data_IF_205102676821
#
_entry.id   IF_205102676821
#
_cell.length_a   1.000
_cell.length_b   1.000
_cell.length_c   1.000
_cell.angle_alpha   90.00
_cell.angle_beta   90.00
_cell.angle_gamma   90.00
#
_symmetry.space_group_name_H-M   'P 1'
#
loop_
_entity.id
_entity.type
_entity.pdbx_description
1 polymer ?
#
# COMPACT_ATOMS: atom_id res chain seq x y z
N UNK A 1 -34.48 -3.52 71.92
CA UNK A 1 -34.54 -3.66 70.48
C UNK A 1 -33.37 -3.02 69.11
N UNK A 2 -32.98 -1.74 69.61
CA UNK A 2 -31.97 -0.80 68.70
C UNK A 2 -31.10 -1.44 68.38
N UNK A 3 -30.04 -2.58 69.23
CA UNK A 3 -29.06 -2.74 68.91
C UNK A 3 -28.57 -4.10 68.51
N UNK A 4 -29.73 -4.81 68.11
CA UNK A 4 -30.37 -6.17 67.35
C UNK A 4 -30.47 -6.11 66.15
N UNK A 5 -30.85 -4.36 65.71
CA UNK A 5 -30.81 -4.25 64.34
C UNK A 5 -29.79 -3.83 63.45
N UNK A 6 -28.76 -3.54 64.56
CA UNK A 6 -27.61 -3.20 64.04
C UNK A 6 -26.27 -4.05 63.32
N UNK A 7 -26.61 -4.92 64.37
CA UNK A 7 -25.78 -6.24 64.21
C UNK A 7 -25.84 -6.94 63.03
N UNK A 8 -27.64 -7.18 62.72
CA UNK A 8 -27.94 -7.95 61.57
C UNK A 8 -27.67 -7.15 60.22
N UNK A 9 -27.63 -5.48 60.46
CA UNK A 9 -27.21 -5.26 59.06
C UNK A 9 -25.37 -4.75 58.53
N UNK A 10 -24.58 -5.22 59.71
CA UNK A 10 -23.20 -5.61 59.56
C UNK A 10 -22.94 -6.51 59.47
N UNK A 11 -24.21 -7.54 59.56
CA UNK A 11 -23.79 -8.89 58.83
C UNK A 11 -23.57 -9.24 57.62
N UNK A 12 -24.76 -8.56 57.13
CA UNK A 12 -25.21 -8.61 55.67
C UNK A 12 -24.51 -7.82 54.57
N UNK A 13 -23.86 -7.05 55.04
CA UNK A 13 -22.54 -5.60 54.01
C UNK A 13 -21.16 -6.91 53.88
N UNK A 14 -20.92 -7.11 54.80
CA UNK A 14 -19.98 -8.32 54.60
C UNK A 14 -19.87 -9.95 53.65
N UNK A 15 -21.56 -9.86 53.33
CA UNK A 15 -21.22 -11.20 52.18
C UNK A 15 -21.85 -11.20 50.56
N UNK A 16 -21.13 -9.48 50.45
CA UNK A 16 -21.82 -8.77 49.14
C UNK A 16 -20.55 -8.87 48.55
N UNK A 17 -19.09 -9.50 49.14
CA UNK A 17 -17.65 -9.47 48.66
C UNK A 17 -16.90 -11.10 48.21
N UNK A 18 -17.98 -11.68 48.24
CA UNK A 18 -17.57 -13.06 48.25
C UNK A 18 -17.73 -13.54 46.55
N UNK A 19 -16.74 -13.19 45.73
CA UNK A 19 -16.73 -14.64 44.37
C UNK A 19 -17.40 -13.93 43.48
N UNK A 20 -17.14 -13.32 42.60
CA UNK A 20 -17.28 -12.94 41.22
C UNK A 20 -16.19 -13.88 40.50
N UNK A 21 -16.30 -15.11 40.52
CA UNK A 21 -15.60 -16.17 39.83
C UNK A 21 -15.67 -15.47 37.99
N UNK A 22 -14.23 -15.17 37.80
CA UNK A 22 -14.56 -14.81 36.12
C UNK A 22 -14.95 -16.00 34.87
N UNK A 23 -14.98 -17.27 35.75
CA UNK A 23 -15.26 -18.56 35.18
C UNK A 23 -16.80 -18.62 35.11
N UNK A 24 -17.39 -17.91 35.96
CA UNK A 24 -18.67 -17.98 35.83
C UNK A 24 -19.73 -16.53 35.45
N UNK A 25 -18.77 -16.02 34.74
CA UNK A 25 -19.61 -14.40 33.93
C UNK A 25 -20.25 -15.19 32.82
N UNK A 26 -21.43 -15.93 32.63
CA UNK A 26 -21.83 -16.37 31.14
C UNK A 26 -21.95 -15.02 30.57
N UNK A 27 -20.83 -14.48 29.59
CA UNK A 27 -20.57 -13.71 28.51
C UNK A 27 -21.47 -14.40 27.79
N UNK A 28 -22.71 -13.65 27.39
CA UNK A 28 -23.32 -13.90 26.45
C UNK A 28 -22.84 -13.27 24.76
N UNK A 29 -21.90 -14.63 24.43
CA UNK A 29 -21.56 -14.46 23.19
C UNK A 29 -22.61 -14.45 22.12
N UNK A 30 -22.80 -12.62 21.58
CA UNK A 30 -23.76 -12.28 20.32
C UNK A 30 -23.32 -13.16 19.49
N UNK A 31 -24.15 -14.70 18.78
CA UNK A 31 -23.80 -15.22 18.01
C UNK A 31 -23.85 -14.56 16.71
N UNK A 32 -22.78 -13.58 16.19
CA UNK A 32 -23.22 -12.61 14.69
C UNK A 32 -22.41 -13.52 13.66
N UNK A 33 -22.89 -13.81 12.76
CA UNK A 33 -22.76 -14.84 11.50
C UNK A 33 -21.79 -14.27 10.96
N UNK A 34 -20.37 -14.58 10.98
CA UNK A 34 -18.98 -15.12 10.35
C UNK A 34 -19.49 -13.50 9.03
N UNK A 35 -18.74 -12.81 9.41
CA UNK A 35 -18.84 -11.17 8.52
C UNK A 35 -17.28 -11.08 8.48
N UNK A 36 -17.85 -10.35 6.54
CA UNK A 36 -16.51 -10.40 6.14
C UNK A 36 -15.74 -9.34 6.76
N UNK A 37 -14.59 -8.96 7.08
CA UNK A 37 -13.93 -7.86 7.54
C UNK A 37 -13.80 -6.43 6.50
N UNK A 38 -14.51 -6.11 6.33
CA UNK A 38 -14.56 -4.81 5.93
C UNK A 38 -14.49 -3.78 6.42
N UNK A 39 -13.37 -2.95 5.71
CA UNK A 39 -12.61 -1.48 6.36
C UNK A 39 -12.65 -0.12 5.69
N UNK A 40 -12.50 1.02 5.61
CA UNK A 40 -12.51 1.95 5.16
C UNK A 40 -11.73 1.95 3.71
N UNK A 41 -10.69 1.47 4.05
CA UNK A 41 -9.89 1.25 2.75
C UNK A 41 -9.88 -0.34 1.76
N UNK A 42 -10.82 -0.67 1.94
CA UNK A 42 -11.35 -2.19 0.75
C UNK A 42 -11.78 -1.61 -0.24
N UNK A 43 -12.52 -0.52 -0.26
CA UNK A 43 -13.00 0.10 -2.05
C UNK A 43 -11.47 0.52 -2.47
N UNK A 44 -10.84 1.53 -1.64
CA UNK A 44 -9.83 1.93 -1.65
C UNK A 44 -8.64 1.57 -2.82
N UNK A 45 -8.47 -0.02 -2.04
CA UNK A 45 -8.04 -1.05 -2.42
C UNK A 45 -8.39 -1.44 -4.03
N UNK A 46 -9.35 -2.20 -4.37
CA UNK A 46 -9.66 -2.51 -5.54
C UNK A 46 -9.97 -1.27 -6.76
N UNK A 47 -9.82 0.17 -6.08
CA UNK A 47 -10.24 0.82 -6.98
C UNK A 47 -8.65 1.91 -7.39
N UNK A 48 -7.57 1.22 -6.37
CA UNK A 48 -5.94 1.55 -6.80
C UNK A 48 -5.96 0.16 -8.19
N UNK A 49 -6.10 -0.83 -7.51
CA UNK A 49 -6.43 -1.51 -9.37
C UNK A 49 -6.56 -0.97 -10.30
N UNK A 50 -7.92 -0.49 -10.27
CA UNK A 50 -8.92 -0.33 -12.04
C UNK A 50 -8.00 1.23 -11.83
N UNK A 51 -7.28 1.74 -10.84
CA UNK A 51 -6.32 3.31 -11.31
C UNK A 51 -5.06 2.75 -11.98
N UNK A 52 -4.59 1.57 -11.68
CA UNK A 52 -3.54 1.30 -12.31
C UNK A 52 -3.59 0.56 -14.02
N UNK A 53 -4.71 0.22 -14.30
CA UNK A 53 -5.15 -0.27 -15.63
C UNK A 53 -5.62 1.12 -16.48
N UNK A 54 -6.47 2.47 -15.87
CA UNK A 54 -7.00 3.38 -16.06
C UNK A 54 -5.73 4.39 -16.44
N UNK A 55 -4.14 4.51 -15.55
CA UNK A 55 -3.46 5.07 -16.15
C UNK A 55 -2.37 4.17 -16.91
N UNK A 56 -2.75 3.59 -17.36
CA UNK A 56 -1.94 2.27 -17.85
C UNK A 56 -1.03 1.77 -17.46
N UNK A 57 -0.14 1.57 -16.68
CA UNK A 57 1.47 1.47 -15.22
C UNK A 57 2.10 0.26 -16.06
N UNK A 58 2.77 -0.36 -16.24
CA UNK A 58 3.55 -1.38 -16.25
C UNK A 58 3.09 -2.72 -15.03
N UNK A 59 2.75 -3.58 -15.37
CA UNK A 59 2.70 -4.64 -14.55
C UNK A 59 3.29 -4.55 -13.18
N UNK A 60 3.41 -4.54 -12.12
CA UNK A 60 3.98 -4.73 -10.88
C UNK A 60 4.30 -5.79 -10.28
N UNK A 61 5.58 -6.49 -10.42
CA UNK A 61 5.38 -7.92 -9.34
C UNK A 61 5.82 -7.59 -8.13
N UNK A 62 5.27 -7.52 -6.67
CA UNK A 62 5.34 -7.08 -5.70
C UNK A 62 5.21 -8.38 -5.17
N UNK A 63 6.68 -8.55 -3.84
CA UNK A 63 7.17 -9.52 -3.04
C UNK A 63 7.30 -8.78 -1.67
N UNK A 64 6.96 -9.51 -0.62
CA UNK A 64 6.58 -9.21 1.15
C UNK A 64 7.74 -10.03 1.91
N UNK A 65 8.27 -9.14 2.64
CA UNK A 65 9.55 -10.29 3.15
C UNK A 65 8.36 -10.29 4.66
N UNK A 66 8.55 -11.04 5.62
CA UNK A 66 8.04 -10.97 6.71
C UNK A 66 8.15 -10.12 7.83
N UNK A 67 7.12 -9.67 7.98
CA UNK A 67 6.99 -7.96 8.54
C UNK A 67 6.27 -8.46 10.13
N UNK A 68 6.44 -7.97 11.09
CA UNK A 68 6.14 -8.55 12.09
C UNK A 68 6.77 -7.07 13.21
N UNK A 69 6.19 -7.76 14.56
CA UNK A 69 6.36 -6.27 15.60
C UNK A 69 7.79 -6.37 15.72
N UNK A 70 8.35 -5.24 15.94
CA UNK A 70 9.97 -5.00 16.22
C UNK A 70 9.69 -4.11 17.36
N UNK A 71 8.62 -3.27 17.90
CA UNK A 71 8.98 -3.05 19.54
C UNK A 71 8.97 -3.99 20.57
N UNK A 72 8.41 -5.13 20.43
CA UNK A 72 8.42 -6.32 21.27
C UNK A 72 7.44 -5.78 22.05
N UNK A 73 6.52 -5.30 21.72
CA UNK A 73 5.22 -5.13 22.51
C UNK A 73 3.90 -6.51 22.29
N UNK A 74 3.80 -7.17 21.41
CA UNK A 74 3.05 -8.07 21.22
C UNK A 74 3.19 -9.42 22.43
N UNK A 75 5.20 -9.46 22.39
CA UNK A 75 5.41 -10.36 23.14
C UNK A 75 5.34 -10.45 24.77
N UNK A 76 5.84 -8.55 25.11
CA UNK A 76 5.26 -8.79 26.56
C UNK A 76 3.83 -8.76 27.37
N UNK A 77 3.12 -7.85 26.40
CA UNK A 77 1.38 -7.73 26.57
C UNK A 77 0.42 -9.02 26.28
N UNK A 78 1.24 -10.21 25.99
CA UNK A 78 0.47 -11.20 25.62
C UNK A 78 -0.61 -11.31 24.35
N UNK A 79 -0.15 -10.33 23.54
CA UNK A 79 -0.79 -10.03 21.76
C UNK A 79 -1.40 -8.96 21.71
N UNK A 80 -1.42 -7.61 22.40
CA UNK A 80 -2.20 -6.48 22.56
C UNK A 80 -2.15 -5.98 21.13
N UNK A 81 -1.46 -6.17 20.45
CA UNK A 81 -1.30 -6.19 19.25
C UNK A 81 -0.39 -7.71 18.13
N UNK A 82 -1.04 -7.53 17.17
CA UNK A 82 -0.38 -8.47 16.24
C UNK A 82 1.13 -8.64 16.14
N UNK A 83 1.78 -10.02 16.57
CA UNK A 83 2.99 -10.59 16.23
C UNK A 83 3.58 -10.30 14.75
N UNK A 84 3.08 -10.42 13.99
CA UNK A 84 2.98 -11.16 12.75
C UNK A 84 2.08 -10.40 11.74
N UNK A 85 2.33 -9.26 10.66
CA UNK A 85 1.25 -8.61 9.58
C UNK A 85 1.36 -9.08 8.34
N UNK A 86 2.14 -10.15 8.54
CA UNK A 86 2.50 -10.73 6.89
C UNK A 86 1.26 -10.95 6.27
N UNK A 87 0.52 -11.82 6.78
CA UNK A 87 -0.62 -12.14 6.11
C UNK A 87 -1.82 -10.80 5.73
N UNK A 88 -1.86 -10.04 6.35
CA UNK A 88 -2.58 -8.93 6.36
C UNK A 88 -2.28 -7.99 5.33
N UNK A 89 -0.15 -8.08 4.92
CA UNK A 89 -0.11 -7.58 3.76
C UNK A 89 -0.58 -8.65 2.40
N UNK A 90 -0.08 -9.68 2.42
CA UNK A 90 -0.44 -10.66 1.34
C UNK A 90 -2.03 -10.55 0.69
N UNK A 91 -3.25 -10.69 2.07
CA UNK A 91 -4.45 -10.13 2.01
C UNK A 91 -4.76 -9.10 1.19
N UNK A 92 -3.79 -7.99 1.68
CA UNK A 92 -4.28 -6.19 0.86
C UNK A 92 -3.67 -6.51 -0.31
N UNK A 93 -2.59 -6.62 -1.12
CA UNK A 93 -1.75 -6.79 -2.24
C UNK A 93 -2.61 -7.42 -3.10
N UNK A 94 -2.73 -8.39 -2.64
CA UNK A 94 -4.21 -9.42 -3.44
C UNK A 94 -5.23 -9.02 -4.18
N UNK A 95 -5.82 -8.29 -2.71
CA UNK A 95 -6.79 -7.28 -3.30
C UNK A 95 -7.10 -6.21 -4.16
N UNK A 96 -5.68 -5.79 -4.17
CA UNK A 96 -5.92 -4.53 -5.05
C UNK A 96 -5.98 -4.83 -6.76
N UNK A 97 -5.35 -5.79 -7.10
CA UNK A 97 -5.81 -6.49 -8.11
C UNK A 97 -5.35 -5.37 -9.61
N UNK A 98 -6.18 -5.15 -10.69
CA UNK A 98 -5.51 -5.09 -11.99
C UNK A 98 -4.23 -5.29 -12.66
N UNK A 99 -3.15 -4.25 -12.24
CA UNK A 99 -1.45 -4.34 -13.00
C UNK A 99 -1.04 -4.54 -11.68
N UNK A 100 -1.49 -4.74 -10.54
CA UNK A 100 -0.45 -5.66 -9.33
C UNK A 100 -0.64 -6.63 -8.97
N UNK A 101 0.57 -7.66 -9.12
CA UNK A 101 0.99 -8.84 -8.87
C UNK A 101 1.52 -8.91 -7.63
N UNK A 102 0.81 -9.29 -6.43
CA UNK A 102 1.57 -10.25 -5.63
C UNK A 102 1.95 -11.24 -5.91
N UNK A 103 3.75 -11.98 -5.45
CA UNK A 103 4.22 -12.74 -5.74
C UNK A 103 4.46 -13.19 -4.04
N UNK A 104 3.94 -14.45 -3.40
CA UNK A 104 4.03 -15.10 -2.18
C UNK A 104 5.70 -15.24 -1.50
N UNK A 105 6.09 -14.76 -0.91
CA UNK A 105 7.53 -15.28 -0.12
C UNK A 105 7.39 -16.80 0.96
N UNK A 106 8.23 -17.76 0.53
CA UNK A 106 8.36 -18.89 1.39
C UNK A 106 9.69 -19.56 1.06
N UNK A 107 10.54 -18.86 1.51
CA UNK A 107 11.77 -19.89 1.51
C UNK A 107 11.97 -21.46 2.01
N UNK A 108 11.24 -21.79 2.81
CA UNK A 108 10.89 -23.23 3.24
C UNK A 108 10.74 -23.82 2.03
N UNK A 109 9.32 -23.53 1.91
CA UNK A 109 8.68 -24.08 0.51
C UNK A 109 9.26 -24.00 -0.95
N UNK A 110 9.61 -22.69 -1.23
CA UNK A 110 10.94 -22.61 -2.45
C UNK A 110 11.84 -23.81 -2.21
N UNK A 111 12.72 -23.78 -1.33
CA UNK A 111 14.00 -24.92 -1.23
C UNK A 111 13.36 -26.31 -1.13
N UNK A 112 12.43 -26.44 -0.19
CA UNK A 112 11.59 -28.04 -0.21
C UNK A 112 11.51 -28.15 -1.88
N UNK A 113 10.86 -27.39 -2.71
CA UNK A 113 10.48 -27.65 -4.19
C UNK A 113 11.63 -27.70 -4.77
N UNK A 114 12.65 -27.10 -4.78
CA UNK A 114 14.10 -27.53 -5.43
C UNK A 114 14.33 -29.05 -5.22
N UNK A 115 14.77 -29.04 -3.86
CA UNK A 115 15.08 -30.46 -3.40
C UNK A 115 14.30 -31.53 -4.11
N UNK A 116 13.17 -31.47 -3.80
CA UNK A 116 12.40 -32.47 -4.32
C UNK A 116 12.20 -33.00 -5.99
N UNK A 117 12.86 -32.05 -6.78
CA UNK A 117 12.48 -31.65 -8.33
C UNK A 117 10.94 -31.40 -8.71
N UNK A 118 10.46 -31.04 -7.96
CA UNK A 118 8.68 -30.82 -8.05
C UNK A 118 9.27 -29.72 -8.73
N UNK A 119 9.97 -28.39 -8.85
CA UNK A 119 9.92 -27.47 -9.89
C UNK A 119 11.07 -27.02 -10.21
N UNK A 120 11.77 -26.83 -11.23
CA UNK A 120 12.82 -25.59 -11.53
C UNK A 120 12.77 -24.40 -11.67
N UNK A 121 11.37 -23.74 -11.35
CA UNK A 121 11.43 -22.05 -10.78
C UNK A 121 11.37 -22.01 -12.12
N UNK A 122 11.46 -22.10 -13.41
CA UNK A 122 12.10 -21.55 -14.78
C UNK A 122 10.65 -20.68 -15.40
N UNK A 123 9.40 -21.05 -15.27
CA UNK A 123 8.32 -20.54 -15.45
C UNK A 123 7.98 -19.46 -14.04
N UNK A 124 8.18 -19.49 -13.14
CA UNK A 124 8.30 -18.32 -12.09
C UNK A 124 8.30 -17.02 -12.24
N UNK A 125 7.46 -16.34 -12.19
CA UNK A 125 7.25 -14.83 -11.65
C UNK A 125 8.47 -14.55 -11.29
N UNK A 126 9.47 -13.57 -11.19
CA UNK A 126 10.11 -13.09 -10.88
C UNK A 126 9.57 -11.55 -10.46
N UNK A 127 10.03 -11.19 -8.96
CA UNK A 127 9.59 -9.99 -8.37
C UNK A 127 10.10 -8.99 -9.18
N UNK A 128 9.38 -7.57 -9.30
CA UNK A 128 10.43 -5.97 -9.27
C UNK A 128 11.31 -5.49 -8.39
N UNK A 129 10.69 -5.42 -6.98
CA UNK A 129 10.37 -5.07 -6.09
C UNK A 129 9.87 -5.77 -4.43
N UNK A 130 10.57 -5.91 -3.54
CA UNK A 130 9.92 -6.31 -2.45
C UNK A 130 9.58 -5.32 -1.41
N UNK A 131 8.81 -5.23 -0.62
CA UNK A 131 8.00 -5.07 0.82
C UNK A 131 9.41 -5.44 2.22
N UNK A 132 9.63 -4.27 2.47
CA UNK A 132 10.67 -4.89 4.09
C UNK A 132 9.79 -3.42 5.00
N UNK A 133 9.75 -4.10 6.22
CA UNK A 133 8.80 -3.18 7.50
C UNK A 133 8.54 -3.46 8.62
N UNK A 134 7.61 -3.08 9.85
CA UNK A 134 7.52 -3.41 10.77
C UNK A 134 6.27 -2.27 11.51
N UNK A 135 6.16 -3.16 12.41
CA UNK A 135 5.78 -1.94 13.89
C UNK A 135 6.17 -1.87 14.60
N UNK A 136 6.88 -0.43 14.26
CA UNK A 136 8.19 0.21 14.63
C UNK A 136 7.64 0.94 16.20
N UNK A 137 6.49 0.97 16.41
CA UNK A 137 6.30 1.80 17.60
C UNK A 137 4.88 1.33 18.18
N UNK A 138 5.02 1.25 19.33
CA UNK A 138 3.47 1.14 19.81
C UNK A 138 3.86 1.81 21.66
N UNK A 139 3.43 2.67 22.01
CA UNK A 139 2.93 3.40 23.26
C UNK A 139 1.36 3.24 23.84
N UNK A 140 1.57 2.36 25.03
CA UNK A 140 0.12 2.78 25.84
C UNK A 140 0.36 4.01 26.92
N UNK A 141 -1.16 4.37 27.05
CA UNK A 141 -1.23 5.36 27.66
C UNK A 141 -1.49 7.16 27.72
N UNK A 142 -0.94 7.22 26.31
CA UNK A 142 -0.55 8.98 25.85
C UNK A 142 -1.37 9.57 26.79
N UNK A 143 -2.39 9.85 26.99
CA UNK A 143 -3.17 10.19 28.24
C UNK A 143 -4.38 9.37 29.09
N UNK A 144 -3.96 9.74 30.20
CA UNK A 144 -5.08 9.33 31.23
C UNK A 144 -5.10 11.06 32.06
N UNK A 145 -6.07 11.89 31.59
CA UNK A 145 -6.54 12.86 31.88
C UNK A 145 -8.07 12.24 32.84
N UNK A 146 -7.91 12.38 34.23
CA UNK A 146 -8.71 11.63 34.85
C UNK A 146 -9.46 12.90 35.54
N UNK A 147 -11.03 13.47 34.26
CA UNK A 147 -11.22 14.65 34.97
C UNK A 147 -12.11 13.72 36.24
N UNK A 148 -11.80 13.51 37.30
CA UNK A 148 -12.64 13.59 38.88
C UNK A 148 -13.21 14.73 39.26
N UNK A 149 -14.65 14.71 38.82
CA UNK A 149 -15.62 15.49 39.54
C UNK A 149 -15.71 14.81 41.13
N UNK A 150 -14.86 15.19 41.97
CA UNK A 150 -14.85 14.91 43.29
C UNK A 150 -16.49 15.45 43.62
N UNK A 151 -16.81 14.71 43.82
CA UNK A 151 -18.45 14.51 44.64
C UNK A 151 -18.28 13.61 46.10
N UNK A 152 -17.67 14.19 47.06
CA UNK A 152 -17.19 14.08 48.07
C UNK A 152 -18.94 14.39 49.09
N UNK A 153 -19.23 13.10 49.00
CA UNK A 153 -20.46 12.43 50.35
C UNK A 153 -19.87 12.41 51.24
N UNK A 154 -19.45 13.21 52.34
CA UNK A 154 -18.67 13.12 53.43
C UNK A 154 -20.22 12.61 54.17
N UNK A 155 -20.55 11.53 55.32
CA UNK A 155 -21.00 11.31 56.17
C UNK A 155 -20.28 11.78 57.21
N UNK A 156 -20.48 11.93 58.39
CA UNK A 156 -19.34 12.72 59.60
C UNK A 156 -20.28 11.48 60.85
N UNK A 157 -19.69 10.67 61.18
CA UNK A 157 -20.24 9.60 62.29
C UNK A 157 -20.26 10.15 63.65
N UNK A 158 -20.93 10.69 64.17
CA UNK A 158 -20.77 11.18 65.70
C UNK A 158 -20.69 9.92 66.50
N UNK A 159 -19.21 9.34 66.90
CA UNK A 159 -19.66 8.61 68.10
C UNK A 159 -18.22 7.85 67.40
N UNK A 160 -17.29 8.33 67.12
CA UNK A 160 -15.92 7.49 67.06
C UNK A 160 -15.09 7.95 67.95
N UNK A 161 -14.18 7.58 68.59
CA UNK A 161 -13.25 8.21 69.82
C UNK A 161 -11.55 8.44 68.73
N UNK A 162 -11.51 9.70 69.73
CA UNK A 162 -10.27 10.90 69.30
C UNK A 162 -9.32 10.46 68.77
N UNK A 163 -8.89 9.44 69.20
CA UNK A 163 -7.09 8.60 68.27
C UNK A 163 -6.95 9.05 67.56
N UNK A 164 -8.08 8.50 66.71
CA UNK A 164 -8.63 8.08 65.26
C UNK A 164 -8.42 9.21 63.90
N UNK A 165 -7.35 9.78 63.04
CA UNK A 165 -6.68 11.18 62.61
C UNK A 165 -7.80 11.21 61.53
N UNK A 166 -8.77 10.79 61.19
CA UNK A 166 -9.69 11.13 59.99
C UNK A 166 -11.27 10.36 60.65
N UNK A 167 -12.51 11.31 61.00
CA UNK A 167 -13.64 10.29 60.93
C UNK A 167 -14.39 10.59 59.97
N UNK A 168 -13.64 10.99 58.71
CA UNK A 168 -14.24 10.50 57.58
C UNK A 168 -14.03 9.30 56.99
N UNK A 169 -14.70 8.39 56.90
CA UNK A 169 -14.69 7.17 55.73
C UNK A 169 -15.39 7.55 54.53
N UNK A 170 -14.27 7.92 53.27
CA UNK A 170 -14.34 8.37 51.74
C UNK A 170 -15.23 7.03 51.06
N UNK A 171 -15.93 6.81 50.95
CA UNK A 171 -16.34 6.10 49.41
C UNK A 171 -16.25 6.49 48.37
N UNK A 172 -15.26 6.04 48.01
CA UNK A 172 -14.95 6.33 46.63
C UNK A 172 -16.11 5.80 45.45
N UNK A 173 -17.21 6.02 45.18
CA UNK A 173 -17.97 5.52 43.63
C UNK A 173 -17.63 6.29 42.95
N UNK A 174 -16.97 6.44 41.45
CA UNK A 174 -16.69 6.91 40.34
C UNK A 174 -16.53 5.99 39.48
N UNK A 175 -17.26 5.48 38.33
CA UNK A 175 -17.40 5.13 36.74
C UNK A 175 -15.94 6.06 36.69
N UNK A 176 -14.83 5.91 36.22
CA UNK A 176 -13.72 6.33 35.79
C UNK A 176 -13.28 5.98 34.56
N UNK A 177 -14.46 6.76 33.71
CA UNK A 177 -13.69 6.76 32.41
C UNK A 177 -12.36 7.20 32.01
N UNK A 178 -11.60 6.15 32.40
CA UNK A 178 -10.24 6.23 32.05
C UNK A 178 -10.39 6.25 30.31
N UNK A 179 -10.07 7.41 29.40
CA UNK A 179 -9.80 7.57 28.10
C UNK A 179 -8.54 7.39 27.77
N UNK A 180 -8.20 5.70 27.54
CA UNK A 180 -6.62 5.32 27.32
C UNK A 180 -6.31 5.60 26.11
N UNK A 181 -5.50 6.38 25.42
CA UNK A 181 -5.16 6.70 24.54
C UNK A 181 -4.18 5.66 23.98
N UNK A 182 -3.76 5.19 22.99
CA UNK A 182 -2.36 4.38 22.58
C UNK A 182 -2.07 4.29 20.99
N UNK A 183 -1.04 4.64 20.84
CA UNK A 183 -0.54 4.91 19.21
C UNK A 183 0.54 3.47 19.13
N UNK A 184 0.06 3.83 17.58
CA UNK A 184 0.84 2.63 16.67
C UNK A 184 1.02 3.54 15.53
N UNK A 185 2.17 2.72 15.01
CA UNK A 185 3.26 3.09 13.85
C UNK A 185 3.96 2.14 12.98
N UNK A 186 3.45 2.15 11.89
CA UNK A 186 4.09 1.47 10.62
C UNK A 186 5.12 1.84 9.85
N UNK A 187 6.19 1.29 9.39
CA UNK A 187 7.03 1.66 8.81
C UNK A 187 7.40 0.80 7.99
N UNK A 188 7.11 1.45 6.28
CA UNK A 188 7.27 0.32 5.42
C UNK A 188 8.19 0.97 4.35
N UNK A 189 9.15 -0.06 3.69
CA UNK A 189 10.44 0.47 2.70
C UNK A 189 10.13 -0.49 1.35
N UNK A 190 10.57 -0.09 -0.10
CA UNK A 190 10.11 -0.56 -0.74
C UNK A 190 11.62 -1.02 -1.30
N UNK A 191 12.15 -2.09 -1.55
CA UNK A 191 13.42 -2.41 -1.99
C UNK A 191 13.42 -2.80 -3.45
N UNK A 192 14.77 -2.53 -4.32
CA UNK A 192 14.80 -2.95 -5.88
C UNK A 192 15.18 -4.48 -5.69
N UNK A 193 14.34 -5.64 -6.07
CA UNK A 193 14.51 -6.88 -6.23
C UNK A 193 15.72 -7.57 -6.41
N UNK A 194 16.52 -6.92 -7.81
CA UNK A 194 17.93 -7.42 -8.07
C UNK A 194 18.93 -7.12 -7.55
N UNK A 195 18.95 -6.16 -7.19
CA UNK A 195 20.01 -5.07 -6.42
C UNK A 195 19.98 -5.13 -4.87
N UNK A 196 18.68 -5.21 -4.11
CA UNK A 196 18.39 -5.64 -3.03
C UNK A 196 18.47 -3.99 -1.99
N UNK A 197 19.02 -3.18 -2.91
CA UNK A 197 18.81 -1.65 -2.35
C UNK A 197 17.62 -0.99 -2.34
N UNK A 198 17.53 -0.46 -0.83
CA UNK A 198 16.17 0.64 -1.36
C UNK A 198 16.18 1.60 -1.87
N UNK A 199 14.93 2.11 -2.64
CA UNK A 199 14.62 2.56 -3.38
C UNK A 199 14.47 4.12 -2.61
N UNK A 200 14.82 5.03 -3.11
CA UNK A 200 15.19 6.36 -2.62
C UNK A 200 13.76 7.21 -2.49
N UNK A 201 13.19 7.60 -1.59
CA UNK A 201 11.39 8.17 -1.15
C UNK A 201 10.57 7.07 -1.45
N UNK A 202 10.91 5.64 -1.54
CA UNK A 202 9.24 4.75 -1.70
C UNK A 202 9.34 4.22 -0.07
N UNK A 203 8.76 5.01 0.60
CA UNK A 203 8.43 4.87 2.03
C UNK A 203 7.17 4.86 2.66
N UNK A 204 6.42 3.99 2.92
CA UNK A 204 4.87 4.92 4.12
C UNK A 204 5.22 4.83 5.21
N UNK A 205 5.16 5.65 6.28
CA UNK A 205 5.23 5.84 7.74
C UNK A 205 3.97 6.42 7.75
N UNK A 206 3.29 5.35 8.38
CA UNK A 206 1.89 6.09 9.14
C UNK A 206 1.93 5.79 10.41
N UNK A 207 1.32 6.68 11.10
CA UNK A 207 0.86 6.43 12.78
C UNK A 207 -0.92 6.83 12.80
N UNK A 208 -1.22 5.86 14.08
CA UNK A 208 -2.45 6.12 14.51
C UNK A 208 -2.44 6.10 16.37
N UNK A 209 -3.24 7.14 16.10
CA UNK A 209 -3.48 7.36 17.63
C UNK A 209 -5.06 6.60 17.89
N UNK A 210 -4.99 5.56 18.89
CA UNK A 210 -6.18 4.92 19.65
C UNK A 210 -7.23 5.30 20.83
N UNK A 211 -7.81 5.90 20.85
CA UNK A 211 -8.45 6.24 21.91
C UNK A 211 -9.75 5.00 22.05
N UNK A 212 -9.81 4.92 23.68
CA UNK A 212 -11.10 3.92 23.94
C UNK A 212 -12.65 5.27 24.06
N UNK A 213 -13.38 4.57 23.07
CA UNK A 213 -14.24 5.89 23.65
C UNK A 213 -15.13 4.80 24.73
N UNK A 214 -16.34 5.96 25.12
CA UNK A 214 -16.80 5.92 26.46
C UNK A 214 -17.84 4.38 26.39
N UNK A 215 -18.50 4.16 25.46
CA UNK A 215 -18.81 3.04 24.60
C UNK A 215 -18.15 1.50 24.58
N UNK A 216 -18.18 0.79 25.52
CA UNK A 216 -17.00 -0.18 25.49
C UNK A 216 -16.29 -1.20 24.49
N UNK A 217 -17.27 -0.72 23.18
CA UNK A 217 -16.63 -1.40 22.23
C UNK A 217 -15.94 -0.69 21.15
N UNK A 218 -16.21 0.69 20.92
CA UNK A 218 -15.78 1.42 19.74
C UNK A 218 -14.48 2.33 20.15
N UNK A 219 -13.45 2.21 19.27
CA UNK A 219 -12.11 2.78 19.01
C UNK A 219 -12.34 4.42 18.52
N UNK A 220 -11.89 5.68 18.78
CA UNK A 220 -11.59 6.71 17.83
C UNK A 220 -10.20 6.55 17.22
N UNK A 221 -10.28 6.49 16.67
CA UNK A 221 -8.82 7.06 15.86
C UNK A 221 -8.52 8.49 14.86
N UNK A 222 -7.36 8.44 15.28
CA UNK A 222 -6.43 9.93 14.42
C UNK A 222 -5.55 9.28 13.70
N UNK A 223 -5.97 9.05 12.12
CA UNK A 223 -4.58 9.07 11.08
C UNK A 223 -3.61 10.00 11.37
N UNK A 224 -2.39 9.78 11.23
CA UNK A 224 -0.81 10.65 11.38
C UNK A 224 -0.61 10.01 10.03
N UNK A 225 0.07 10.94 8.92
CA UNK A 225 1.01 10.50 8.17
C UNK A 225 1.57 11.96 7.12
N UNK A 226 2.33 11.14 6.03
CA UNK A 226 2.67 12.01 5.04
C UNK A 226 1.59 12.56 4.29
N UNK A 227 0.49 11.66 4.20
CA UNK A 227 -0.82 12.00 3.20
C UNK A 227 -1.66 12.66 4.09
N UNK A 228 -1.70 12.56 5.54
CA UNK A 228 -2.86 13.52 6.03
C UNK A 228 -1.98 14.72 7.33
N UNK A 229 -2.87 16.00 6.96
CA UNK A 229 -2.11 16.88 7.54
C UNK A 229 -2.44 16.82 9.04
N UNK A 230 -2.00 18.08 10.29
CA UNK A 230 -2.15 17.92 11.07
C UNK A 230 -3.80 17.63 11.91
N UNK A 231 -4.62 17.83 11.16
CA UNK A 231 -5.82 17.58 11.59
C UNK A 231 -6.03 15.68 11.46
N UNK A 232 -5.74 15.07 11.34
CA UNK A 232 -6.24 14.22 11.40
C UNK A 232 -7.65 13.26 11.07
N UNK A 233 -7.40 12.50 10.61
CA UNK A 233 -8.52 11.83 9.69
C UNK A 233 -9.09 10.87 10.90
N UNK A 234 -10.57 11.12 11.51
CA UNK A 234 -11.53 10.59 12.72
C UNK A 234 -12.07 9.12 12.30
N UNK A 235 -11.49 8.15 12.29
CA UNK A 235 -12.31 6.80 12.12
C UNK A 235 -12.68 6.06 13.18
N UNK A 236 -13.67 5.20 12.45
CA UNK A 236 -13.82 4.10 14.13
C UNK A 236 -13.43 2.86 13.67
N UNK A 237 -12.60 2.29 14.60
CA UNK A 237 -12.53 1.05 14.50
C UNK A 237 -12.77 -0.10 15.47
N UNK A 238 -12.88 -1.47 15.66
CA UNK A 238 -12.77 -1.91 16.61
C UNK A 238 -12.08 -3.28 17.03
N UNK A 239 -11.17 -2.29 17.79
CA UNK A 239 -10.08 -3.01 18.60
C UNK A 239 -8.60 -2.51 17.71
N UNK A 240 -7.60 -2.82 18.81
CA UNK A 240 -6.36 -2.75 18.09
C UNK A 240 -5.80 -3.35 16.76
N UNK A 241 -6.37 -4.84 16.83
CA UNK A 241 -5.85 -5.75 15.62
C UNK A 241 -6.46 -5.19 14.23
N UNK A 242 -7.57 -4.76 14.56
CA UNK A 242 -8.40 -3.84 13.83
C UNK A 242 -7.73 -2.35 13.20
N UNK A 243 -6.97 -1.96 13.72
CA UNK A 243 -6.51 -0.62 13.60
C UNK A 243 -5.52 -0.97 12.85
N UNK A 244 -4.33 -1.69 13.36
CA UNK A 244 -3.24 -2.19 12.44
C UNK A 244 -3.35 -2.72 10.68
N UNK A 245 -4.64 -3.40 10.66
CA UNK A 245 -5.21 -4.13 9.39
C UNK A 245 -5.39 -2.41 8.60
N UNK A 246 -5.98 -1.30 9.24
CA UNK A 246 -6.23 -0.58 8.23
C UNK A 246 -4.64 0.29 7.80
N UNK A 247 -4.58 0.34 9.23
CA UNK A 247 -2.61 0.60 8.77
C UNK A 247 -1.73 0.72 7.84
N UNK A 248 -2.22 -0.91 7.79
CA UNK A 248 -1.47 -1.94 6.54
C UNK A 248 -2.14 -1.77 5.07
N UNK A 249 -3.62 -1.41 4.85
CA UNK A 249 -4.08 -1.43 3.73
C UNK A 249 -3.88 0.38 3.45
N UNK A 250 -3.87 1.26 4.49
CA UNK A 250 -3.39 2.71 4.24
C UNK A 250 -2.25 2.54 3.37
N UNK A 251 -1.15 2.23 3.88
CA UNK A 251 0.14 1.90 3.55
C UNK A 251 0.46 1.03 2.11
N UNK A 252 -0.35 -0.17 2.11
CA UNK A 252 0.06 -0.17 0.39
C UNK A 252 -0.66 0.38 -0.29
N UNK A 253 -1.75 1.35 -0.68
CA UNK A 253 -2.06 2.33 -1.03
C UNK A 253 -0.95 3.19 -1.77
N UNK A 254 -0.64 3.71 -0.19
CA UNK A 254 0.32 4.59 -0.52
C UNK A 254 1.86 4.04 -1.14
N UNK A 255 2.01 3.13 -0.77
CA UNK A 255 3.49 2.38 -1.59
C UNK A 255 3.28 1.63 -2.78
N UNK A 256 2.38 1.43 -2.92
CA UNK A 256 1.73 1.11 -4.58
C UNK A 256 1.78 2.31 -5.80
N UNK A 257 1.11 3.08 -4.59
CA UNK A 257 0.25 4.50 -5.80
C UNK A 257 1.59 5.19 -6.31
N UNK A 258 2.62 5.58 -4.97
CA UNK A 258 3.61 6.27 -5.01
C UNK A 258 5.00 5.60 -6.04
N UNK A 259 4.99 4.77 -5.89
CA UNK A 259 6.07 4.04 -7.01
C UNK A 259 4.98 4.20 -8.83
N UNK A 260 4.15 3.73 -8.87
CA UNK A 260 3.23 3.71 -9.98
C UNK A 260 3.49 5.19 -10.29
N UNK A 261 3.48 6.36 -9.58
CA UNK A 261 3.52 7.79 -9.56
C UNK A 261 1.66 8.40 -9.63
N UNK A 262 0.98 7.00 -9.04
CA UNK A 262 -0.43 7.34 -9.38
C UNK A 262 -0.88 8.41 -8.64
N UNK A 263 -2.24 9.39 -8.50
CA UNK A 263 -2.38 10.23 -7.48
C UNK A 263 -3.53 9.50 -6.65
N UNK A 264 -2.75 8.44 -5.51
CA UNK A 264 -3.40 7.34 -5.21
C UNK A 264 -4.31 8.08 -3.62
N UNK A 265 -3.75 9.47 -3.11
CA UNK A 265 -4.58 10.07 -2.36
C UNK A 265 -5.94 10.35 -2.51
N UNK A 266 -6.53 10.36 -3.78
CA UNK A 266 -7.88 10.59 -4.29
C UNK A 266 -8.74 9.38 -3.45
N UNK A 267 -7.88 7.84 -3.39
CA UNK A 267 -8.35 6.98 -3.14
C UNK A 267 -8.62 6.86 -1.30
N UNK A 268 -8.04 7.81 -0.44
CA UNK A 268 -7.76 7.62 0.53
C UNK A 268 -8.66 8.95 1.53
N UNK A 269 -9.74 9.36 0.59
CA UNK A 269 -10.73 10.50 1.32
C UNK A 269 -10.61 11.85 1.05
N UNK A 270 -11.34 12.66 1.30
CA UNK A 270 -11.18 13.99 1.23
C UNK A 270 -10.25 15.09 2.22
N UNK A 271 -10.05 14.08 3.23
CA UNK A 271 -8.82 14.62 4.00
C UNK A 271 -7.42 14.32 3.88
N UNK A 272 -7.41 13.75 2.73
CA UNK A 272 -5.91 13.39 2.34
C UNK A 272 -5.05 14.40 1.42
N UNK A 273 -4.00 14.62 1.53
CA UNK A 273 -3.12 15.19 1.11
C UNK A 273 -2.34 14.57 -0.22
N UNK A 274 -2.58 16.03 -1.32
CA UNK A 274 -1.44 15.05 -2.75
C UNK A 274 -0.07 14.95 -1.98
N UNK A 275 0.39 13.95 -2.48
CA UNK A 275 2.02 13.25 -2.66
C UNK A 275 2.80 14.39 -3.31
N UNK A 276 3.56 14.83 -2.80
CA UNK A 276 4.97 15.64 -2.77
C UNK A 276 5.90 14.75 -3.84
N UNK A 277 5.62 13.76 -3.59
CA UNK A 277 6.95 12.67 -4.84
C UNK A 277 6.34 12.53 -5.81
N UNK A 278 5.35 12.10 -5.89
CA UNK A 278 4.45 12.03 -6.87
C UNK A 278 4.02 13.37 -7.88
N UNK A 279 3.62 14.57 -7.41
CA UNK A 279 3.58 15.61 -7.79
C UNK A 279 4.62 16.49 -8.23
N UNK A 280 6.14 16.16 -7.74
CA UNK A 280 6.91 16.36 -8.17
C UNK A 280 7.63 15.50 -9.37
N UNK A 281 7.58 14.25 -9.52
CA UNK A 281 7.83 13.42 -10.14
C UNK A 281 6.40 13.74 -12.03
N UNK A 282 5.20 13.98 -11.70
CA UNK A 282 4.52 14.26 -12.67
C UNK A 282 4.81 15.44 -13.29
N UNK A 283 5.57 16.45 -12.27
CA UNK A 283 6.17 17.95 -13.08
C UNK A 283 7.38 17.50 -13.74
N UNK A 284 8.46 16.26 -12.92
CA UNK A 284 10.00 16.23 -13.71
C UNK A 284 9.26 15.71 -15.33
N UNK A 285 8.33 14.59 -15.46
CA UNK A 285 7.34 14.16 -16.98
C UNK A 285 7.38 14.91 -17.65
N UNK A 286 6.50 16.35 -17.12
CA UNK A 286 6.31 17.68 -17.68
C UNK A 286 7.51 18.25 -18.73
N UNK A 287 8.51 17.90 -17.79
CA UNK A 287 9.65 18.99 -18.34
C UNK A 287 10.82 17.89 -19.54
N UNK A 288 10.44 16.97 -18.92
CA UNK A 288 11.28 15.41 -19.70
C UNK A 288 10.31 15.66 -21.32
N UNK A 289 9.11 15.71 -21.92
CA UNK A 289 8.57 15.65 -22.63
C UNK A 289 8.70 17.30 -24.22
N UNK A 290 8.98 16.86 -25.05
CA UNK A 290 8.39 18.08 -26.20
C UNK A 290 6.64 18.63 -26.14
N UNK A 291 6.99 19.92 -26.87
CA UNK A 291 5.33 20.27 -26.87
C UNK A 291 4.60 19.46 -27.68
N UNK A 292 4.65 19.09 -28.00
CA UNK A 292 3.77 18.30 -29.16
C UNK A 292 3.49 16.61 -28.14
N UNK A 293 4.54 16.37 -27.50
CA UNK A 293 4.04 14.91 -26.77
C UNK A 293 3.63 15.48 -25.70
N UNK A 294 3.81 16.96 -24.93
CA UNK A 294 3.02 16.76 -23.87
C UNK A 294 1.07 17.49 -24.02
N UNK A 295 1.43 17.78 -25.37
CA UNK A 295 -0.21 17.89 -25.94
C UNK A 295 -1.07 16.55 -26.46
N UNK A 296 0.08 15.74 -26.69
CA UNK A 296 -0.41 14.53 -26.97
C UNK A 296 -1.57 13.74 -25.48
N UNK A 297 -0.43 14.48 -24.48
CA UNK A 297 -0.40 13.29 -23.10
C UNK A 297 -2.00 14.15 -22.55
N UNK A 298 -1.94 15.39 -22.95
CA UNK A 298 -2.97 16.19 -22.43
C UNK A 298 -4.25 16.13 -23.02
N UNK A 299 -4.36 15.56 -24.37
CA UNK A 299 -5.41 15.08 -24.97
C UNK A 299 -5.73 13.31 -24.64
N UNK A 300 -4.82 12.88 -24.49
CA UNK A 300 -5.29 11.70 -23.79
C UNK A 300 -5.56 11.46 -22.99
N UNK A 301 -5.62 12.33 -21.92
CA UNK A 301 -5.93 12.70 -20.30
C UNK A 301 -7.22 13.29 -20.41
N UNK A 302 -7.41 14.46 -21.61
CA UNK A 302 -9.01 15.30 -21.73
C UNK A 302 -9.98 14.27 -22.32
N UNK A 303 -9.37 12.90 -22.92
CA UNK A 303 -10.17 11.77 -23.45
C UNK A 303 -10.50 10.66 -22.71
N UNK A 304 -9.33 10.18 -21.49
CA UNK A 304 -10.24 9.74 -19.96
C UNK A 304 -10.71 10.79 -19.13
N UNK A 305 -10.72 11.73 -19.19
CA UNK A 305 -12.13 12.75 -18.70
C UNK A 305 -12.94 12.70 -19.20
N UNK A 306 -13.29 12.08 -20.40
CA UNK A 306 -14.71 12.28 -21.11
C UNK A 306 -14.91 13.18 -22.21
N UNK A 307 -14.00 13.91 -22.70
CA UNK A 307 -13.76 14.41 -23.58
C UNK A 307 -13.59 13.75 -24.88
N UNK A 308 -13.99 14.07 -25.94
CA UNK A 308 -14.00 13.35 -27.31
C UNK A 308 -13.09 13.72 -28.25
N UNK A 309 -11.89 13.72 -28.02
CA UNK A 309 -10.60 14.58 -29.01
C UNK A 309 -9.68 13.65 -29.77
N UNK A 310 -9.22 14.08 -31.00
CA UNK A 310 -8.26 13.22 -31.71
C UNK A 310 -6.64 13.95 -31.17
N UNK A 311 -6.05 12.59 -30.93
CA UNK A 311 -4.98 12.49 -30.75
C UNK A 311 -3.80 12.89 -31.51
N UNK A 312 -4.25 13.98 -32.05
CA UNK A 312 -2.76 14.45 -32.78
C UNK A 312 -1.79 15.25 -32.59
N UNK A 313 -1.32 15.72 -30.69
CA UNK A 313 -0.39 16.54 -30.09
C UNK A 313 -0.37 17.99 -30.85
N UNK A 314 -1.61 18.73 -31.37
CA UNK A 314 -1.99 20.10 -31.76
C UNK A 314 -2.87 20.75 -31.37
N UNK A 315 -2.80 21.98 -30.52
CA UNK A 315 -3.69 22.44 -29.71
C UNK A 315 -4.97 23.21 -30.91
N UNK A 316 -5.85 21.70 -31.43
CA UNK A 316 -6.99 22.02 -32.29
C UNK A 316 -7.85 23.22 -30.99
N UNK A 317 -9.20 23.46 -31.68
CA UNK A 317 -10.53 24.07 -31.24
C UNK A 317 -11.39 23.35 -30.52
N UNK A 318 -10.98 21.58 -30.55
CA UNK A 318 -11.85 20.57 -29.93
C UNK A 318 -10.93 20.82 -27.85
N UNK A 319 -9.76 20.67 -28.32
CA UNK A 319 -8.49 20.75 -27.61
C UNK A 319 -8.63 22.09 -26.44
N UNK A 320 -8.87 23.21 -27.19
CA UNK A 320 -8.98 24.18 -27.06
C UNK A 320 -10.50 24.24 -25.86
N UNK A 321 -11.40 24.00 -26.27
CA UNK A 321 -12.93 24.26 -26.26
C UNK A 321 -12.40 23.00 -24.62
N UNK A 322 -12.00 21.48 -24.37
CA UNK A 322 -11.57 20.67 -23.85
C UNK A 322 -11.08 21.31 -22.44
N UNK A 323 -9.88 22.08 -22.55
CA UNK A 323 -9.48 22.97 -21.53
C UNK A 323 -9.96 23.41 -20.96
N UNK A 324 -10.54 24.52 -21.77
CA UNK A 324 -11.93 25.52 -21.00
C UNK A 324 -12.71 24.91 -20.10
N UNK A 325 -13.06 23.88 -20.81
CA UNK A 325 -14.42 23.27 -19.82
C UNK A 325 -13.70 22.93 -18.61
N UNK A 326 -12.45 22.27 -18.43
CA UNK A 326 -11.29 21.62 -17.70
C UNK A 326 -10.77 23.11 -16.72
N UNK A 327 -10.57 24.07 -17.09
CA UNK A 327 -9.95 25.25 -16.44
C UNK A 327 -10.30 26.54 -17.01
N UNK A 328 -11.60 27.17 -16.79
CA UNK A 328 -12.26 28.21 -17.46
C UNK A 328 -11.38 29.17 -17.05
N UNK A 329 -10.22 29.69 -16.86
CA UNK A 329 -8.88 30.45 -16.62
C UNK A 329 -7.87 29.93 -18.11
N UNK A 330 -8.04 29.46 -18.43
CA UNK A 330 -7.41 28.37 -19.33
C UNK A 330 -7.34 29.34 -20.73
N UNK A 331 -6.29 29.63 -21.21
CA UNK A 331 -6.00 31.18 -22.14
C UNK A 331 -5.11 30.22 -23.37
N UNK A 332 -5.30 30.20 -24.32
CA UNK A 332 -4.80 29.49 -25.54
C UNK A 332 -3.66 30.28 -26.45
N UNK A 333 -3.16 31.30 -25.87
CA UNK A 333 -2.19 32.29 -26.19
C UNK A 333 -1.04 31.60 -25.47
N UNK A 334 -1.32 30.66 -23.53
CA UNK A 334 -0.23 30.08 -23.07
C UNK A 334 -0.16 28.91 -23.30
N UNK A 335 0.99 27.86 -23.37
CA UNK A 335 1.33 26.84 -22.83
C UNK A 335 0.70 26.32 -21.49
N UNK A 336 0.71 25.03 -21.83
CA UNK A 336 -0.26 24.11 -21.15
C UNK A 336 0.82 24.03 -19.71
N UNK A 337 0.96 24.79 -18.77
CA UNK A 337 1.72 24.80 -17.48
C UNK A 337 1.79 23.25 -16.54
N UNK A 338 2.95 23.74 -16.05
CA UNK A 338 3.02 22.09 -15.47
C UNK A 338 2.34 22.16 -14.04
N UNK A 339 1.37 23.01 -13.54
CA UNK A 339 0.17 22.70 -12.99
C UNK A 339 -0.70 22.63 -13.19
N UNK A 340 -1.48 23.10 -14.47
CA UNK A 340 -2.29 22.72 -15.22
C UNK A 340 -2.38 20.78 -15.74
N UNK A 341 -0.81 20.46 -16.30
CA UNK A 341 -1.12 19.46 -16.38
C UNK A 341 -1.07 18.48 -15.69
N UNK A 342 -0.43 19.24 -14.48
CA UNK A 342 -0.42 17.80 -13.08
C UNK A 342 -1.82 17.73 -12.61
N UNK A 343 -2.87 19.02 -12.51
CA UNK A 343 -3.74 19.10 -12.44
C UNK A 343 -4.99 17.78 -13.03
N UNK A 344 -4.83 18.12 -14.52
CA UNK A 344 -5.41 17.49 -15.70
C UNK A 344 -4.87 15.89 -15.15
N UNK A 345 -3.64 15.26 -15.30
CA UNK A 345 -3.08 13.66 -14.88
C UNK A 345 -3.96 12.79 -13.56
N UNK A 346 -4.23 14.40 -12.47
CA UNK A 346 -4.66 14.30 -11.29
C UNK A 346 -6.49 13.92 -10.86
N UNK A 347 -6.83 14.39 -12.11
CA UNK A 347 -8.14 15.02 -12.27
C UNK A 347 -8.96 13.14 -12.90
N UNK A 348 -8.45 12.98 -13.50
CA UNK A 348 -8.83 11.51 -14.38
C UNK A 348 -9.91 10.68 -13.34
N UNK A 349 -10.85 10.52 -13.58
CA UNK A 349 -12.36 9.79 -13.17
C UNK A 349 -11.89 8.06 -12.92
N UNK A 350 -11.59 7.59 -11.82
CA UNK A 350 -11.79 6.28 -11.66
C UNK A 350 -13.20 5.81 -10.84
N UNK A 351 -13.20 5.13 -12.43
CA UNK A 351 -14.45 4.40 -12.65
C UNK A 351 -14.41 2.94 -13.83
N UNK A 352 -15.46 2.26 -14.14
CA UNK A 352 -15.21 1.18 -15.08
C UNK A 352 -15.32 2.01 -16.53
N UNK A 353 -16.71 3.18 -16.82
CA UNK A 353 -16.24 3.52 -17.84
C UNK A 353 -14.91 4.65 -18.41
N UNK A 354 -14.24 4.65 -17.45
CA UNK A 354 -13.03 5.66 -17.77
C UNK A 354 -12.09 3.91 -18.35
N UNK A 355 -11.77 3.28 -17.79
CA UNK A 355 -11.23 2.38 -18.25
C UNK A 355 -11.90 1.89 -19.78
N UNK A 356 -13.20 1.52 -19.76
CA UNK A 356 -13.71 1.30 -20.90
C UNK A 356 -13.06 2.27 -22.40
N UNK A 357 -12.72 3.34 -21.45
CA UNK A 357 -12.32 4.51 -22.65
C UNK A 357 -10.83 3.91 -22.83
N UNK A 358 -9.75 4.07 -21.91
CA UNK A 358 -8.54 3.48 -21.66
C UNK A 358 -8.67 2.56 -22.83
N UNK A 359 -9.18 1.03 -22.88
CA UNK A 359 -9.59 -0.21 -23.67
C UNK A 359 -9.94 -0.01 -25.18
N UNK A 360 -10.22 1.34 -25.15
CA UNK A 360 -10.59 2.10 -26.69
C UNK A 360 -9.67 2.91 -27.00
N UNK A 361 -9.01 3.86 -26.54
CA UNK A 361 -7.75 4.13 -27.10
C UNK A 361 -6.68 3.12 -27.13
N UNK A 362 -6.45 2.32 -26.42
CA UNK A 362 -5.10 1.19 -26.58
C UNK A 362 -5.63 0.65 -28.04
N UNK A 363 -6.93 0.52 -28.09
CA UNK A 363 -7.15 -0.11 -30.03
C UNK A 363 -7.05 1.00 -30.68
N UNK A 364 -7.40 2.24 -30.45
CA UNK A 364 -7.14 3.16 -31.49
C UNK A 364 -5.63 2.91 -31.36
N UNK A 365 -4.85 3.34 -30.96
CA UNK A 365 -3.43 3.56 -30.68
C UNK A 365 -2.49 2.13 -31.13
N UNK A 366 -3.09 1.34 -31.03
CA UNK A 366 -2.56 -0.38 -31.57
C UNK A 366 -2.76 -0.89 -32.61
N UNK A 367 -4.29 -0.18 -33.36
CA UNK A 367 -4.77 -0.15 -34.75
C UNK A 367 -3.65 0.71 -35.64
N UNK A 368 -3.54 1.61 -35.21
CA UNK A 368 -2.01 2.68 -36.36
C UNK A 368 -1.44 1.70 -37.34
N UNK A 369 -1.92 1.36 -38.40
CA UNK A 369 -1.19 0.70 -39.34
C UNK A 369 0.05 1.70 -39.90
N UNK A 370 1.15 0.25 -39.50
CA UNK A 370 2.12 0.35 -39.62
C UNK A 370 1.79 0.33 -41.29
N UNK A 371 2.31 1.78 -42.40
CA UNK A 371 2.21 1.34 -43.57
C UNK A 371 2.04 0.06 -44.02
N UNK A 372 1.39 -0.41 -44.94
CA UNK A 372 1.14 -1.90 -45.56
C UNK A 372 2.09 -1.95 -46.11
N UNK A 373 3.29 -2.53 -45.73
CA UNK A 373 4.57 -3.10 -46.59
C UNK A 373 4.05 -4.17 -47.48
N UNK A 374 4.38 -3.73 -49.17
CA UNK A 374 3.67 -4.42 -49.80
C UNK A 374 4.14 -5.85 -50.04
N UNK A 375 2.98 -7.09 -49.99
CA UNK A 375 3.50 -8.54 -50.04
C UNK A 375 4.38 -8.44 -51.14
N UNK A 376 5.28 -9.12 -51.49
CA UNK A 376 6.28 -9.51 -52.76
C UNK A 376 6.33 -11.44 -52.32
N UNK A 377 5.80 -12.01 -53.34
CA UNK A 377 5.72 -13.23 -53.10
C UNK A 377 6.64 -14.12 -53.14
N UNK A 378 6.99 -15.02 -52.14
CA UNK A 378 7.71 -15.92 -51.73
C UNK A 378 8.28 -16.70 -53.01
N UNK A 379 9.69 -16.96 -53.64
CA UNK A 379 10.35 -17.45 -54.28
C UNK A 379 11.79 -18.61 -53.35
N UNK A 380 10.86 -20.12 -54.07
CA UNK A 380 11.51 -20.72 -52.93
C UNK A 380 13.22 -21.62 -53.62
N UNK A 381 14.32 -21.61 -52.86
CA UNK A 381 15.48 -21.74 -53.37
C UNK A 381 15.45 -23.59 -53.95
N UNK A 382 16.09 -24.35 -54.31
CA UNK A 382 16.05 -25.42 -55.15
C UNK A 382 16.94 -26.37 -54.17
N UNK A 383 16.61 -27.63 -53.64
CA UNK A 383 17.33 -28.95 -53.63
C UNK A 383 18.71 -28.86 -54.13
N UNK A 384 19.93 -29.69 -53.61
CA UNK A 384 20.70 -30.43 -53.75
C UNK A 384 20.84 -31.25 -53.08
N UNK A 385 21.08 -32.43 -53.79
CA UNK A 385 21.30 -33.87 -53.09
C UNK A 385 23.15 -34.19 -53.19
N UNK A 386 23.15 -35.24 -52.41
CA UNK A 386 24.85 -35.80 -52.17
C UNK A 386 25.33 -35.69 -50.91
N UNK A 387 25.71 -36.61 -50.59
CA UNK A 387 25.81 -38.65 -50.59
C UNK A 387 26.86 -38.53 -49.27
N UNK A 388 26.89 -39.37 -48.76
CA UNK A 388 27.63 -40.13 -47.54
C UNK A 388 29.48 -40.71 -47.88
N UNK A 389 29.58 -41.07 -47.01
CA UNK A 389 30.85 -41.61 -46.96
C UNK A 389 31.62 -41.80 -45.37
N UNK A 390 32.22 -42.68 -44.43
CA UNK A 390 32.61 -42.84 -43.27
C UNK A 390 33.93 -43.61 -43.29
N UNK A 391 34.19 -43.90 -42.44
CA UNK A 391 34.61 -43.62 -40.77
C UNK A 391 36.45 -43.73 -40.68
N UNK A 392 37.08 -43.31 -39.77
CA UNK A 392 37.84 -44.10 -38.87
C UNK A 392 38.37 -43.39 -37.60
N UNK A 393 38.22 -44.69 -36.46
CA UNK A 393 38.47 -44.57 -35.37
C UNK A 393 39.67 -44.54 -34.79
N UNK A 394 40.26 -43.94 -33.44
CA UNK A 394 40.94 -44.72 -32.95
C UNK A 394 41.52 -43.29 -31.70
N UNK A 395 41.18 -43.94 -30.27
CA UNK A 395 41.39 -43.10 -29.12
C UNK A 395 42.70 -44.05 -28.26
N UNK A 396 43.16 -44.04 -27.44
CA UNK A 396 43.24 -42.94 -26.16
C UNK A 396 44.25 -42.01 -25.82
N UNK A 397 43.62 -41.26 -24.80
CA UNK A 397 44.31 -40.59 -23.61
C UNK A 397 45.56 -41.15 -22.93
N UNK A 398 45.97 -39.99 -21.96
CA UNK A 398 46.14 -39.06 -21.49
C UNK A 398 47.52 -38.02 -21.13
N UNK A 399 47.39 -36.59 -20.57
CA UNK A 399 48.04 -36.04 -19.70
C UNK A 399 47.98 -34.44 -19.86
N UNK A 400 47.15 -33.70 -19.13
CA UNK A 400 47.99 -32.22 -18.01
C UNK A 400 48.70 -32.04 -17.45
N UNK A 401 49.68 -30.92 -17.12
CA UNK A 401 48.73 -29.64 -17.48
C UNK A 401 50.02 -28.37 -17.64
N UNK A 402 49.59 -26.76 -17.43
CA UNK A 402 50.39 -25.76 -17.43
C UNK A 402 50.22 -24.78 -18.60
N UNK A 403 49.58 -23.86 -18.85
CA UNK A 403 50.06 -22.45 -18.46
C UNK A 403 51.24 -22.09 -18.83
N UNK A 404 51.39 -21.02 -20.00
CA UNK A 404 50.78 -19.68 -19.82
C UNK A 404 51.33 -18.83 -21.33
N UNK A 405 50.56 -17.82 -21.16
CA UNK A 405 51.03 -16.26 -22.03
C UNK A 405 51.06 -16.31 -23.41
N UNK A 406 50.13 -15.71 -24.09
CA UNK A 406 50.35 -14.51 -25.20
C UNK A 406 51.03 -14.49 -26.30
N UNK A 407 49.31 -14.23 -26.85
CA UNK A 407 49.76 -13.14 -27.79
C UNK A 407 48.40 -12.87 -28.90
N UNK A 408 47.55 -11.70 -28.62
CA UNK A 408 47.66 -10.84 -29.67
C UNK A 408 45.91 -10.92 -30.46
N UNK A 409 44.65 -9.90 -29.99
CA UNK A 409 44.32 -8.60 -30.60
C UNK A 409 43.39 -9.48 -32.00
N UNK A 410 41.99 -9.96 -31.97
CA UNK A 410 41.24 -9.60 -32.78
C UNK A 410 39.82 -8.88 -32.36
N UNK A 411 39.90 -7.21 -33.02
CA UNK A 411 38.35 -6.70 -33.17
C UNK A 411 36.72 -7.17 -33.30
N UNK A 412 36.29 -6.61 -32.20
CA UNK A 412 35.07 -6.96 -32.00
C UNK A 412 34.15 -6.50 -33.24
N UNK A 413 33.00 -6.62 -33.84
CA UNK A 413 32.23 -5.89 -35.04
C UNK A 413 31.73 -5.09 -34.18
N UNK A 414 31.24 -4.24 -35.02
CA UNK A 414 30.31 -3.01 -34.05
C UNK A 414 28.82 -3.67 -34.38
N UNK A 415 28.14 -2.91 -33.24
CA UNK A 415 26.49 -3.84 -33.21
C UNK A 415 25.75 -2.47 -34.29
N UNK A 416 25.79 -3.25 -34.81
CA UNK A 416 24.39 -2.77 -35.80
C UNK A 416 23.31 -1.92 -35.81
N UNK A 417 22.90 -0.90 -35.54
CA UNK A 417 22.06 0.24 -35.23
C UNK A 417 20.68 -0.19 -34.78
N UNK A 418 20.41 -0.32 -33.92
CA UNK A 418 18.85 -0.82 -32.86
C UNK A 418 17.93 0.38 -33.71
N UNK A 419 17.48 -0.13 -34.53
CA UNK A 419 15.89 -0.12 -35.24
C UNK A 419 15.03 0.57 -33.73
N UNK A 420 15.26 2.40 -33.82
CA UNK A 420 14.36 2.84 -32.04
C UNK A 420 12.92 2.55 -32.84
N UNK A 421 12.17 1.09 -31.94
CA UNK A 421 10.96 1.03 -31.49
C UNK A 421 10.64 1.81 -30.67
N UNK A 422 9.92 3.36 -31.15
CA UNK A 422 9.38 4.16 -29.65
C UNK A 422 9.07 3.99 -28.68
N UNK A 423 9.42 3.83 -27.50
CA UNK A 423 8.75 3.52 -26.35
C UNK A 423 7.89 4.43 -25.92
N UNK A 424 6.60 3.67 -25.44
CA UNK A 424 5.29 4.21 -25.00
C UNK A 424 5.67 4.44 -23.39
N UNK A 425 6.40 6.19 -23.71
CA UNK A 425 5.95 7.14 -22.54
C UNK A 425 5.24 7.23 -21.62
N UNK A 426 4.86 6.22 -20.31
CA UNK A 426 4.30 6.14 -20.06
C UNK A 426 4.53 7.16 -18.49
N UNK A 427 3.64 7.60 -17.34
CA UNK A 427 4.22 8.02 -16.54
C UNK A 427 4.02 6.81 -15.27
N UNK A 428 3.79 5.46 -15.77
CA UNK A 428 4.02 4.49 -14.82
C UNK A 428 5.80 3.53 -14.93
N UNK A 429 6.50 4.03 -15.43
CA UNK A 429 7.56 3.91 -15.28
C UNK A 429 8.75 5.16 -14.20
N UNK A 430 8.02 5.50 -13.48
CA UNK A 430 8.10 6.63 -12.41
C UNK A 430 9.97 6.12 -11.97
N UNK A 431 10.79 5.94 -12.67
CA UNK A 431 12.68 6.36 -12.63
C UNK A 431 12.98 4.92 -12.44
N UNK A 432 14.02 5.36 -13.36
CA UNK A 432 15.20 4.11 -13.38
C UNK A 432 15.84 4.09 -12.10
N UNK A 433 16.72 3.65 -11.36
CA UNK A 433 17.31 3.25 -10.30
C UNK A 433 18.21 4.29 -10.41
N UNK A 434 18.62 5.28 -11.98
CA UNK A 434 19.17 6.53 -12.33
C UNK A 434 18.77 7.66 -12.24
N UNK A 435 17.04 7.50 -12.21
CA UNK A 435 16.66 9.11 -12.55
C UNK A 435 16.17 9.38 -11.32
N UNK A 436 16.19 8.96 -9.74
CA UNK A 436 16.40 9.65 -8.50
C UNK A 436 18.00 10.03 -8.41
#
# INVERSE_FOLDING_TARGET
MQTVLIIMSFSLLLASCASVDPAKTDVELKTEPPAAQITTFTQGLADLGLMTEIYNVDVVKIQSNPIGDNTGTAGSTGGEIPRDITEMIKSCLNSIGGRVTFIPYDPSFIQNQMVTGYSSFDEKLIPDVVISGGITEFDRGLETRGDGTDVSAGAEFTGLPDYLPSKEVKLRYGDAGKTGLASITLDFNLLNFRTMAGIPRMSAVNSMKVSKAMNERELGISLFGQTFGRKGSIKKVQGRHHAVRLLVELSMIQIVGKYNGLPYWKLLGDDAMPDKDVESAVKKFYYKLSDQDRMFKVQEWLYLYGNNLTLNGQLDDATVSALKRFDSSYNPANKVDADLFLRLYASIPIKESTLGRRNQLDRIMGQTPQAVEASVPAQQPPMQQAQAAAPQQSAPAPATPAVSKQQRAAAAPAPAAASSVRKKSAIGRILTDEEW
#
